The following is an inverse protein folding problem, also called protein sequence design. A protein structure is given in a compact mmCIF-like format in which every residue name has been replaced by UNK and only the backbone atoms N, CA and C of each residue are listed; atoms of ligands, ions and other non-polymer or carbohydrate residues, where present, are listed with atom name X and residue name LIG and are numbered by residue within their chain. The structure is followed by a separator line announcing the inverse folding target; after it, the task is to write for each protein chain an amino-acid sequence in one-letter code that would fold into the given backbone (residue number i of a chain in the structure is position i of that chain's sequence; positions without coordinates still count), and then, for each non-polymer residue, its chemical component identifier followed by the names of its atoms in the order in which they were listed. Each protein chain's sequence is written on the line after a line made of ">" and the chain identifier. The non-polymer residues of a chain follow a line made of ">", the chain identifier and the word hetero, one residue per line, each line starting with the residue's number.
data_IF_178891891016
#
_entry.id   IF_178891891016
#
_cell.length_a   1.000
_cell.length_b   1.000
_cell.length_c   1.000
_cell.angle_alpha   90.00
_cell.angle_beta   90.00
_cell.angle_gamma   90.00
#
_symmetry.space_group_name_H-M   'P 1'
#
loop_
_entity.id
_entity.type
_entity.pdbx_description
1 polymer ?
#
# COMPACT_ATOMS: atom_id res chain seq x y z
N UNK A 1 -18.07 30.70 6.05
CA UNK A 1 -16.73 30.95 6.01
C UNK A 1 -16.36 29.44 5.37
N UNK A 2 -15.55 29.20 4.46
CA UNK A 2 -14.66 28.38 3.62
C UNK A 2 -13.46 27.48 4.40
N UNK A 3 -14.57 26.36 4.62
CA UNK A 3 -13.07 25.46 5.14
C UNK A 3 -11.85 25.42 4.48
N UNK A 4 -10.86 25.68 5.58
CA UNK A 4 -9.50 25.85 5.50
C UNK A 4 -9.24 23.84 5.13
N UNK A 5 -8.12 23.87 3.96
CA UNK A 5 -7.41 22.42 4.07
C UNK A 5 -6.53 22.16 4.84
N UNK A 6 -6.36 21.07 5.59
CA UNK A 6 -5.64 20.45 6.28
C UNK A 6 -4.31 20.46 6.14
N UNK A 7 -3.29 21.29 5.90
CA UNK A 7 -1.84 21.59 5.59
C UNK A 7 -1.39 20.07 6.11
N UNK A 8 -0.94 19.40 5.42
CA UNK A 8 -0.10 17.88 5.82
C UNK A 8 1.48 18.97 6.85
N UNK A 9 1.08 18.90 7.94
CA UNK A 9 2.45 19.87 8.78
C UNK A 9 3.71 18.75 9.18
N UNK A 10 4.38 19.15 8.03
CA UNK A 10 5.34 17.80 8.27
C UNK A 10 6.53 18.53 9.15
N UNK A 11 6.62 18.49 10.56
CA UNK A 11 7.36 18.14 11.70
C UNK A 11 9.01 18.06 11.52
N UNK A 12 9.91 19.06 11.45
CA UNK A 12 11.47 18.74 11.41
C UNK A 12 11.97 18.59 12.76
N UNK A 13 12.00 18.05 13.45
CA UNK A 13 12.82 17.44 14.60
C UNK A 13 14.29 16.99 14.61
N UNK A 14 15.28 18.15 15.06
CA UNK A 14 16.72 17.88 14.77
C UNK A 14 16.68 17.81 16.92
N UNK A 15 17.51 16.55 17.33
CA UNK A 15 17.71 16.18 18.38
C UNK A 15 19.12 16.90 18.70
N UNK A 16 19.63 17.55 19.29
CA UNK A 16 21.00 17.86 19.69
C UNK A 16 21.23 17.04 20.54
N UNK A 17 21.97 16.07 19.90
CA UNK A 17 23.17 15.12 19.85
C UNK A 17 24.29 14.94 19.30
N UNK A 18 25.12 14.01 19.45
CA UNK A 18 26.27 13.77 18.34
C UNK A 18 25.84 13.31 17.20
N UNK A 19 25.14 12.87 16.89
CA UNK A 19 24.59 11.95 15.84
C UNK A 19 23.55 12.92 14.67
N UNK A 20 24.49 13.86 13.75
CA UNK A 20 24.12 14.39 12.59
C UNK A 20 22.40 13.06 12.00
N UNK A 21 21.56 13.62 11.36
CA UNK A 21 20.23 12.53 11.31
C UNK A 21 20.44 12.40 9.45
N UNK A 22 20.67 11.33 8.60
CA UNK A 22 21.11 11.02 7.46
C UNK A 22 20.04 10.63 7.13
N UNK A 23 18.63 10.14 7.12
CA UNK A 23 17.45 9.82 6.98
C UNK A 23 16.42 11.21 6.79
N UNK A 24 15.66 10.86 6.11
CA UNK A 24 13.96 11.31 6.37
C UNK A 24 13.05 10.20 5.85
N UNK A 25 12.07 11.22 6.69
CA UNK A 25 11.14 10.10 6.67
C UNK A 25 9.36 10.51 6.14
N UNK A 26 8.84 10.16 5.34
CA UNK A 26 8.00 10.79 4.76
C UNK A 26 6.38 9.42 5.89
N UNK A 27 5.76 9.60 5.90
CA UNK A 27 4.19 9.23 6.92
C UNK A 27 3.28 9.65 6.03
N UNK A 28 1.82 8.84 6.18
CA UNK A 28 0.63 9.23 6.52
C UNK A 28 0.76 8.33 7.71
N UNK A 29 -0.03 9.67 8.66
CA UNK A 29 -0.15 9.22 10.16
C UNK A 29 -1.25 8.32 10.36
N UNK A 30 -2.13 8.28 9.08
CA UNK A 30 -3.83 7.87 9.59
C UNK A 30 -4.36 7.44 7.74
N UNK A 31 -4.50 6.67 7.61
CA UNK A 31 -4.89 6.53 6.08
C UNK A 31 -6.07 5.50 6.66
N UNK A 32 -7.05 5.81 5.18
CA UNK A 32 -8.22 5.14 5.76
C UNK A 32 -8.81 5.72 6.71
N UNK A 33 -8.68 7.01 7.02
CA UNK A 33 -9.16 7.69 8.18
C UNK A 33 -11.22 8.43 8.44
N UNK A 34 -11.39 7.88 7.42
CA UNK A 34 -13.04 7.86 6.82
C UNK A 34 -13.30 6.98 7.37
N UNK A 35 -12.87 5.88 7.64
CA UNK A 35 -13.55 4.60 8.00
C UNK A 35 -13.55 4.79 9.94
N UNK A 36 -12.73 5.07 10.52
CA UNK A 36 -12.81 5.67 12.31
C UNK A 36 -14.34 5.47 12.82
N UNK A 37 -15.39 6.50 11.73
CA UNK A 37 -16.66 6.15 12.68
C UNK A 37 -17.39 4.55 12.44
N UNK A 38 -17.02 4.12 11.24
CA UNK A 38 -17.64 2.75 11.21
C UNK A 38 -17.03 1.58 11.69
N UNK A 39 -15.63 1.43 12.53
CA UNK A 39 -15.00 0.56 13.17
C UNK A 39 -14.20 -0.22 11.96
N UNK A 40 -14.09 0.39 10.75
CA UNK A 40 -13.57 -0.40 9.58
C UNK A 40 -11.84 -0.66 9.84
N UNK A 41 -10.69 -1.17 9.63
CA UNK A 41 -9.84 -1.52 9.48
C UNK A 41 -8.37 0.25 9.35
N UNK A 42 -7.99 0.76 9.62
CA UNK A 42 -7.32 1.99 9.49
C UNK A 42 -5.43 1.37 9.56
N UNK A 43 -4.72 2.08 9.06
CA UNK A 43 -3.83 2.51 9.04
C UNK A 43 -2.53 2.94 9.62
N UNK A 44 -1.51 3.49 9.31
CA UNK A 44 -0.67 4.44 8.77
C UNK A 44 0.92 3.75 7.89
N UNK A 45 0.89 4.54 7.33
CA UNK A 45 2.25 4.11 5.68
C UNK A 45 3.48 4.76 6.23
N UNK A 46 4.33 4.49 6.06
CA UNK A 46 5.73 4.88 6.25
C UNK A 46 6.81 4.85 5.08
N UNK A 47 7.59 5.85 4.98
CA UNK A 47 8.63 5.66 3.48
C UNK A 47 9.58 6.20 3.69
N UNK A 48 11.01 5.29 4.06
CA UNK A 48 12.03 6.27 4.74
C UNK A 48 13.05 6.45 3.16
N UNK A 49 13.74 7.66 3.24
CA UNK A 49 14.66 7.87 2.57
C UNK A 49 16.13 7.94 3.28
N UNK A 50 17.34 8.01 2.55
CA UNK A 50 18.47 8.78 2.70
C UNK A 50 18.70 10.06 2.14
N UNK A 51 18.89 10.85 2.97
CA UNK A 51 18.90 12.62 2.77
C UNK A 51 19.82 12.99 1.84
N UNK A 52 19.44 13.43 0.61
CA UNK A 52 20.96 14.00 -0.30
C UNK A 52 21.39 15.44 0.06
N UNK A 53 20.87 15.71 0.63
CA UNK A 53 21.00 17.38 1.58
C UNK A 53 22.48 16.60 2.19
N UNK A 54 23.89 17.42 2.34
CA UNK A 54 24.57 17.69 3.38
C UNK A 54 24.82 16.92 4.86
N UNK A 55 24.99 16.13 5.53
CA UNK A 55 25.31 15.69 6.73
C UNK A 55 25.39 16.95 7.34
N UNK A 56 24.41 17.59 8.43
CA UNK A 56 24.62 18.92 9.35
C UNK A 56 24.62 19.80 9.01
N UNK A 57 23.84 19.79 7.44
CA UNK A 57 22.86 20.67 7.00
C UNK A 57 21.85 20.53 7.38
N UNK A 58 20.43 21.61 7.43
CA UNK A 58 19.17 21.77 7.28
C UNK A 58 18.82 20.84 6.39
N UNK A 59 17.35 19.63 6.40
CA UNK A 59 17.17 19.15 5.15
C UNK A 59 16.27 20.52 4.01
N UNK A 60 16.14 20.30 3.06
CA UNK A 60 15.39 20.80 2.02
C UNK A 60 14.24 19.77 1.51
N UNK A 61 13.26 20.72 0.64
CA UNK A 61 12.21 19.78 0.10
C UNK A 61 12.79 18.56 -0.79
N UNK A 62 14.15 18.64 -1.47
CA UNK A 62 14.67 18.16 -2.23
C UNK A 62 15.09 16.59 -1.75
N UNK A 63 15.65 16.91 -0.15
CA UNK A 63 15.51 15.13 0.89
C UNK A 63 13.58 14.46 0.59
N UNK A 64 12.78 15.57 -0.05
CA UNK A 64 11.45 14.50 0.35
C UNK A 64 10.96 14.28 -0.92
N UNK A 65 11.44 14.67 -2.26
CA UNK A 65 10.70 14.57 -3.49
C UNK A 65 11.80 13.71 -4.00
N UNK A 66 12.29 12.81 -3.80
CA UNK A 66 13.24 11.29 -4.10
C UNK A 66 12.15 10.60 -4.93
N UNK A 67 12.88 9.81 -6.36
CA UNK A 67 11.93 8.91 -6.70
C UNK A 67 11.88 8.03 -5.73
N UNK A 68 10.41 7.29 -6.40
CA UNK A 68 10.47 5.44 -4.66
C UNK A 68 11.30 4.64 -5.05
N UNK A 69 12.34 4.88 -5.66
CA UNK A 69 12.88 3.12 -6.31
C UNK A 69 14.55 4.04 -5.09
N UNK A 70 14.44 5.23 -4.90
CA UNK A 70 15.91 5.79 -3.47
C UNK A 70 15.62 5.12 -2.23
N UNK A 71 13.96 4.63 -1.95
CA UNK A 71 13.42 4.51 -0.87
C UNK A 71 14.50 2.78 -0.36
N UNK A 72 14.93 3.32 1.33
CA UNK A 72 15.60 2.46 2.06
C UNK A 72 15.18 1.39 2.69
N UNK A 73 13.75 2.04 3.30
CA UNK A 73 12.79 1.05 4.27
C UNK A 73 11.17 1.66 3.42
N UNK A 74 10.66 0.95 3.48
CA UNK A 74 9.09 1.42 3.53
C UNK A 74 8.35 0.40 4.08
N UNK A 75 7.09 0.40 4.95
CA UNK A 75 5.73 -0.17 5.40
C UNK A 75 4.62 0.68 5.82
N UNK A 76 3.90 -0.01 6.71
CA UNK A 76 3.32 0.00 6.89
C UNK A 76 2.33 -0.44 8.38
N UNK A 77 1.66 -0.13 8.55
CA UNK A 77 1.06 -0.30 10.07
C UNK A 77 -0.90 -0.28 9.85
N UNK A 78 -1.52 -1.55 9.69
CA UNK A 78 -2.66 -1.59 9.59
C UNK A 78 -3.47 -1.71 11.11
N UNK A 79 -4.03 -1.24 11.96
CA UNK A 79 -5.14 -1.54 13.06
C UNK A 79 -6.54 -2.25 12.46
N UNK A 80 -6.82 -3.25 12.63
CA UNK A 80 -7.83 -4.09 12.39
C UNK A 80 -8.08 -5.05 13.84
N UNK A 81 -8.76 -5.80 13.24
CA UNK A 81 -8.73 -7.12 14.50
C UNK A 81 -7.99 -7.45 15.13
N UNK A 82 -6.50 -7.66 14.36
CA UNK A 82 -5.44 -7.69 15.15
C UNK A 82 -4.07 -6.02 15.03
N UNK A 83 -3.07 -6.09 15.44
CA UNK A 83 -2.24 -4.61 14.81
C UNK A 83 -1.24 -5.32 14.28
N UNK A 84 -0.84 -4.89 13.12
CA UNK A 84 -0.02 -5.64 12.41
C UNK A 84 1.06 -4.47 11.80
N UNK A 85 2.92 -4.81 11.95
CA UNK A 85 3.39 -3.93 10.82
C UNK A 85 4.35 -4.76 9.98
N UNK A 86 4.10 -4.25 8.68
CA UNK A 86 4.71 -4.89 7.64
C UNK A 86 5.42 -4.05 7.03
N UNK A 87 6.89 -4.07 6.83
CA UNK A 87 8.14 -3.59 6.13
C UNK A 87 9.06 -4.26 5.38
N UNK A 88 9.76 -3.57 4.56
CA UNK A 88 10.72 -3.59 3.65
C UNK A 88 11.86 -3.11 3.75
N UNK A 89 12.88 -3.90 3.75
CA UNK A 89 14.37 -2.48 3.38
C UNK A 89 15.02 -3.19 2.06
N UNK A 90 14.29 -3.55 1.20
CA UNK A 90 14.86 -3.74 -0.01
C UNK A 90 15.18 -5.74 -0.35
N UNK A 91 15.27 -6.64 1.23
CA UNK A 91 15.14 -7.90 1.00
C UNK A 91 14.20 -8.77 1.12
N UNK A 92 13.19 -8.48 0.68
CA UNK A 92 11.90 -8.95 1.23
C UNK A 92 10.45 -8.16 1.93
N UNK A 93 9.86 -8.74 2.07
CA UNK A 93 8.61 -8.43 3.03
C UNK A 93 8.14 -9.47 3.92
N UNK A 94 8.48 -8.90 5.30
CA UNK A 94 8.52 -9.44 6.40
C UNK A 94 7.32 -8.85 7.57
N UNK A 95 6.59 -9.55 8.16
CA UNK A 95 5.15 -9.64 8.93
C UNK A 95 5.29 -9.63 10.38
N UNK A 96 4.75 -8.62 10.89
CA UNK A 96 4.61 -8.94 12.66
C UNK A 96 3.37 -8.14 12.95
N UNK A 97 2.98 -9.32 14.07
CA UNK A 97 1.59 -9.23 14.62
C UNK A 97 1.74 -8.26 15.76
N UNK A 98 1.36 -7.42 16.62
CA UNK A 98 1.10 -7.40 18.34
C UNK A 98 0.58 -8.31 18.86
N UNK A 99 0.99 -8.28 19.79
CA UNK A 99 1.09 -9.02 20.88
C UNK A 99 0.49 -8.09 22.06
N UNK A 100 -0.39 -7.81 22.64
CA UNK A 100 -0.91 -6.47 23.66
C UNK A 100 -0.92 -7.07 24.83
N UNK A 101 -0.57 -8.33 25.06
CA UNK A 101 -0.16 -8.62 26.50
C UNK A 101 1.38 -8.69 26.85
N UNK A 102 2.29 -8.47 25.95
CA UNK A 102 3.42 -8.59 26.29
C UNK A 102 4.38 -7.22 25.87
N UNK A 103 3.37 -6.33 24.79
CA UNK A 103 3.26 -5.04 24.18
C UNK A 103 4.99 -4.68 23.34
N UNK A 104 4.71 -6.14 22.57
CA UNK A 104 5.74 -6.34 21.15
C UNK A 104 5.40 -7.06 20.34
N UNK A 105 6.06 -6.36 18.88
CA UNK A 105 5.36 -6.98 17.89
C UNK A 105 6.31 -8.60 17.41
N UNK A 106 5.32 -9.73 17.49
CA UNK A 106 6.08 -11.06 17.22
C UNK A 106 6.19 -10.95 15.54
N UNK A 107 7.58 -11.61 14.99
CA UNK A 107 6.96 -12.13 13.54
C UNK A 107 6.56 -13.17 13.42
N UNK A 108 5.30 -12.73 12.24
CA UNK A 108 4.06 -13.59 11.71
C UNK A 108 4.79 -14.53 10.63
N UNK A 109 5.22 -13.69 9.69
CA UNK A 109 5.41 -13.92 8.62
C UNK A 109 6.98 -13.20 7.90
N UNK A 110 7.50 -14.48 7.62
CA UNK A 110 8.67 -13.86 6.84
C UNK A 110 9.09 -14.30 5.22
N UNK A 111 9.57 -13.01 4.63
CA UNK A 111 9.06 -12.98 3.43
C UNK A 111 7.91 -13.27 2.46
N UNK A 112 7.14 -12.58 2.43
CA UNK A 112 5.75 -12.49 2.28
C UNK A 112 5.64 -12.39 0.49
N UNK A 113 5.22 -13.14 -0.34
CA UNK A 113 5.10 -12.89 -1.37
C UNK A 113 3.36 -13.20 -2.15
N UNK A 114 3.24 -12.78 -3.11
CA UNK A 114 2.39 -12.77 -3.59
C UNK A 114 1.84 -14.10 -4.39
N UNK A 115 0.65 -14.93 -4.43
CA UNK A 115 0.48 -15.87 -5.18
C UNK A 115 0.17 -15.99 -6.53
N UNK A 116 0.98 -16.54 -7.38
CA UNK A 116 1.14 -16.86 -9.07
C UNK A 116 -0.01 -16.61 -9.36
N UNK A 117 -0.98 -16.70 -8.77
CA UNK A 117 -2.40 -16.21 -9.66
C UNK A 117 -3.60 -15.93 -8.69
N UNK A 118 -4.26 -14.43 -8.60
CA UNK A 118 -5.33 -13.80 -8.19
C UNK A 118 -6.67 -14.00 -8.42
N UNK A 119 -7.75 -13.90 -7.77
CA UNK A 119 -8.75 -14.52 -8.06
C UNK A 119 -9.70 -12.92 -7.23
N UNK A 120 -9.39 -12.04 -6.90
CA UNK A 120 -9.64 -11.09 -6.14
C UNK A 120 -9.77 -9.65 -7.21
N UNK A 121 -10.44 -8.18 -7.29
CA UNK A 121 -10.17 -7.58 -7.76
C UNK A 121 -10.62 -6.59 -6.83
N UNK A 122 -10.13 -5.83 -6.67
CA UNK A 122 -11.09 -4.19 -5.44
C UNK A 122 -10.90 -3.05 -6.50
N UNK A 123 -11.76 -2.46 -6.40
CA UNK A 123 -12.56 -1.31 -7.38
C UNK A 123 -13.52 -0.79 -6.60
N UNK A 124 -13.79 0.65 -5.85
CA UNK A 124 -15.20 1.48 -5.81
C UNK A 124 -16.00 1.13 -7.31
N UNK A 125 -16.77 0.18 -7.78
CA UNK A 125 -17.69 -0.01 -9.10
C UNK A 125 -18.85 1.23 -8.80
N UNK A 126 -19.67 1.94 -7.57
CA UNK A 126 -20.02 3.48 -7.71
C UNK A 126 -19.18 4.42 -8.69
N UNK A 127 -18.04 3.90 -9.23
CA UNK A 127 -17.34 5.13 -9.56
C UNK A 127 -17.49 4.47 -11.31
N UNK A 128 -18.19 3.77 -11.74
CA UNK A 128 -17.94 3.13 -12.94
C UNK A 128 -18.43 4.19 -13.95
N UNK A 129 -19.15 4.79 -14.44
CA UNK A 129 -19.28 5.37 -15.06
C UNK A 129 -18.47 6.70 -15.62
N UNK A 130 -17.65 7.08 -14.21
CA UNK A 130 -16.13 7.97 -14.62
C UNK A 130 -15.20 7.21 -14.92
N UNK A 131 -14.69 5.88 -15.21
CA UNK A 131 -13.56 4.69 -15.44
C UNK A 131 -13.09 4.95 -16.67
N UNK A 132 -12.39 5.18 -17.08
CA UNK A 132 -11.79 5.01 -18.11
C UNK A 132 -12.18 3.32 -19.03
N UNK A 133 -12.39 3.95 -20.08
CA UNK A 133 -13.01 2.56 -21.37
C UNK A 133 -12.41 1.24 -21.11
N UNK A 134 -10.88 1.39 -21.07
CA UNK A 134 -10.24 0.05 -20.24
C UNK A 134 -10.40 -0.67 -19.84
N UNK A 135 -10.75 0.09 -18.02
CA UNK A 135 -10.99 -0.26 -16.77
C UNK A 135 -12.22 -0.72 -16.97
N UNK A 136 -13.83 -0.12 -17.56
CA UNK A 136 -14.66 -1.09 -17.55
C UNK A 136 -14.71 -1.74 -17.90
N UNK A 137 -13.90 -2.15 -19.71
CA UNK A 137 -13.75 -3.54 -20.25
C UNK A 137 -13.20 -4.79 -19.02
N UNK A 138 -12.24 -4.12 -18.51
CA UNK A 138 -11.30 -5.25 -17.16
C UNK A 138 -12.51 -5.73 -15.87
N UNK A 139 -13.26 -4.72 -15.52
CA UNK A 139 -14.25 -5.09 -14.99
C UNK A 139 -15.16 -5.86 -15.50
N UNK A 140 -15.53 -5.66 -16.38
CA UNK A 140 -16.82 -6.78 -17.09
C UNK A 140 -16.07 -8.32 -17.73
N UNK A 141 -14.60 -8.16 -17.96
CA UNK A 141 -13.54 -9.06 -17.89
C UNK A 141 -13.53 -9.93 -16.47
N UNK A 142 -13.30 -9.58 -15.30
CA UNK A 142 -13.42 -9.87 -14.48
C UNK A 142 -14.88 -10.46 -13.74
N UNK A 143 -15.95 -10.48 -14.35
CA UNK A 143 -17.40 -10.59 -13.94
C UNK A 143 -17.57 -12.00 -14.68
N UNK A 144 -17.05 -12.01 -16.08
CA UNK A 144 -17.49 -13.11 -17.12
C UNK A 144 -17.25 -14.31 -16.68
N UNK A 145 -18.40 -15.54 -16.39
CA UNK A 145 -18.11 -16.82 -16.23
C UNK A 145 -16.82 -17.98 -17.53
N UNK A 146 -15.89 -18.04 -16.58
CA UNK A 146 -14.98 -18.39 -17.58
C UNK A 146 -14.30 -19.35 -16.37
N UNK A 147 -14.06 -20.64 -16.62
CA UNK A 147 -13.94 -21.83 -15.90
C UNK A 147 -12.08 -22.14 -15.98
N UNK A 148 -11.94 -21.71 -17.43
CA UNK A 148 -9.69 -21.89 -17.78
C UNK A 148 -9.51 -21.01 -16.64
N UNK A 149 -10.29 -19.80 -16.76
CA UNK A 149 -9.10 -18.62 -16.06
C UNK A 149 -10.30 -18.26 -14.18
N UNK A 150 -10.77 -19.15 -14.24
CA UNK A 150 -11.14 -19.01 -12.29
C UNK A 150 -12.17 -17.89 -12.41
N UNK A 151 -12.97 -17.26 -13.53
CA UNK A 151 -13.86 -15.93 -13.14
C UNK A 151 -15.64 -16.92 -13.13
N UNK A 152 -16.09 -16.26 -12.73
CA UNK A 152 -15.96 -14.42 -12.21
C UNK A 152 -14.72 -13.97 -10.53
N UNK A 153 -14.35 -13.10 -10.59
CA UNK A 153 -13.36 -13.11 -9.87
C UNK A 153 -14.47 -12.37 -8.07
N UNK A 154 -13.48 -12.22 -7.47
CA UNK A 154 -13.90 -11.71 -6.26
C UNK A 154 -14.38 -10.72 -6.35
N UNK A 155 -15.01 -9.09 -5.98
CA UNK A 155 -15.20 -8.00 -5.73
C UNK A 155 -14.71 -7.71 -4.53
N UNK A 156 -13.92 -6.72 -3.90
CA UNK A 156 -13.91 -6.17 -2.92
C UNK A 156 -13.41 -4.55 -2.75
N UNK A 157 -14.24 -4.05 -1.64
CA UNK A 157 -13.53 -2.89 -1.94
C UNK A 157 -12.74 -2.51 -1.46
N UNK A 158 -11.50 -1.34 -1.57
CA UNK A 158 -10.11 -0.96 -0.93
C UNK A 158 -10.32 -1.19 0.45
N UNK A 159 -9.16 -1.61 1.17
CA UNK A 159 -9.56 -1.70 2.24
C UNK A 159 -7.86 -1.95 2.73
N UNK A 160 -7.15 -0.94 3.27
CA UNK A 160 -6.05 -0.94 3.65
C UNK A 160 -5.56 -2.42 4.40
N UNK A 161 -5.90 -2.87 4.79
CA UNK A 161 -6.41 -5.04 5.13
C UNK A 161 -7.68 -5.33 5.00
N UNK A 162 -7.68 -6.54 4.83
CA UNK A 162 -8.94 -7.07 4.52
C UNK A 162 -9.65 -7.70 6.40
N UNK A 163 -10.16 -6.49 6.53
CA UNK A 163 -10.84 -6.69 7.96
C UNK A 163 -12.41 -7.61 7.66
N UNK A 164 -11.61 -8.66 7.80
CA UNK A 164 -12.46 -10.10 8.47
C UNK A 164 -11.52 -11.05 8.26
N UNK A 165 -10.94 -11.78 8.83
CA UNK A 165 -9.81 -12.88 9.22
C UNK A 165 -9.24 -13.57 7.65
N UNK A 166 -8.72 -12.52 6.81
CA UNK A 166 -7.98 -13.69 6.52
C UNK A 166 -7.08 -14.19 6.72
N UNK A 167 -6.14 -15.37 6.78
CA UNK A 167 -4.85 -16.20 6.56
C UNK A 167 -4.12 -15.05 5.88
N UNK A 168 -3.44 -14.28 6.77
CA UNK A 168 -2.05 -13.71 6.34
C UNK A 168 -2.47 -12.94 4.76
N UNK A 169 -1.71 -11.61 4.73
CA UNK A 169 -1.47 -10.89 3.23
C UNK A 169 -0.85 -11.36 2.33
N UNK A 170 -0.01 -12.16 2.62
CA UNK A 170 0.45 -12.92 1.48
C UNK A 170 -0.10 -13.80 0.78
N UNK A 171 -1.96 -14.06 1.04
CA UNK A 171 -2.30 -15.60 0.31
C UNK A 171 -3.16 -14.63 -1.00
N UNK A 172 -3.12 -13.32 -0.97
CA UNK A 172 -4.36 -12.52 -1.97
C UNK A 172 -3.31 -11.75 -2.86
N UNK A 173 -3.32 -12.47 -4.26
CA UNK A 173 -2.47 -11.56 -5.61
C UNK A 173 -4.05 -10.48 -5.88
N UNK A 174 -3.98 -9.26 -5.54
CA UNK A 174 -4.58 -8.08 -5.77
C UNK A 174 -4.08 -7.59 -6.81
N UNK A 175 -5.69 -7.27 -7.90
CA UNK A 175 -5.28 -6.45 -8.74
C UNK A 175 -5.77 -5.41 -8.90
N UNK A 176 -4.75 -4.19 -7.67
CA UNK A 176 -5.15 -2.99 -7.90
C UNK A 176 -5.22 -2.11 -9.52
N UNK A 177 -5.88 -1.74 -9.83
CA UNK A 177 -5.81 -0.87 -11.16
C UNK A 177 -5.16 0.73 -10.46
N UNK A 178 -4.57 1.04 -10.29
CA UNK A 178 -3.79 2.30 -10.55
C UNK A 178 -3.55 2.26 -11.63
N UNK A 179 -4.23 3.97 -12.18
CA UNK A 179 -3.68 4.75 -13.37
C UNK A 179 -2.49 3.87 -14.06
N UNK A 180 -1.74 3.68 -15.22
CA UNK A 180 -0.60 3.39 -15.80
C UNK A 180 0.10 2.08 -15.91
N UNK A 181 -0.81 0.51 -16.12
CA UNK A 181 -0.65 -0.33 -16.92
C UNK A 181 -1.33 -0.69 -18.19
N UNK A 182 -0.86 -0.76 -19.09
CA UNK A 182 -1.36 -1.53 -20.26
C UNK A 182 -1.13 -3.00 -20.17
N UNK A 183 -2.27 -3.71 -20.63
CA UNK A 183 -2.41 -5.08 -20.52
C UNK A 183 -1.47 -5.86 -21.52
N UNK A 184 -0.72 -7.14 -21.26
CA UNK A 184 0.16 -7.59 -21.79
C UNK A 184 -0.38 -8.26 -23.29
N UNK A 185 0.26 -7.75 -24.30
CA UNK A 185 -0.27 -7.93 -25.71
C UNK A 185 -0.64 -9.09 -25.88
N UNK A 186 -1.65 -9.19 -27.13
CA UNK A 186 -2.25 -10.10 -27.96
C UNK A 186 -0.62 -10.76 -28.60
N UNK A 187 -0.60 -12.31 -28.62
CA UNK A 187 -0.05 -12.69 -29.05
C UNK A 187 -0.27 -12.50 -30.96
N UNK A 188 0.89 -12.57 -31.48
CA UNK A 188 0.95 -12.50 -33.00
C UNK A 188 0.17 -13.86 -33.56
N UNK A 189 -0.36 -13.76 -34.53
CA UNK A 189 -0.82 -14.90 -34.85
C UNK A 189 0.12 -14.41 -36.78
N UNK A 190 0.36 -15.76 -36.95
CA UNK A 190 0.90 -16.13 -38.15
C UNK A 190 0.90 -15.89 -39.82
N UNK A 191 1.38 -15.14 -40.18
CA UNK A 191 0.91 -14.74 -41.71
C UNK A 191 0.38 -16.12 -42.71
N UNK A 192 -0.06 -16.21 -43.13
CA UNK A 192 0.25 -17.05 -44.68
C UNK A 192 -1.19 -16.08 -45.24
#
# INVERSE_FOLDING_TARGET
>A
MPGSPLKKKMRLSSSKGVNTPKYVVLMDPLDGSSNIDVNVSVGTIFSIYRRVTPVGTPVTEEDFLQPGNKQVAAGYVVYGSSTMLVYTTGCGVHAFTYDPSLGVFCLCQERMRFPEKGNTYSINEGNYIKFPQGVKKYIKYCQEEDKATQRPYTSTLYRLAGGGLPSQPAERRHLSLSEHRQPPGRQAAPAV
#
